data_IF_938797700091
#
_entry.id   IF_938797700091
#
_cell.length_a   1.000
_cell.length_b   1.000
_cell.length_c   1.000
_cell.angle_alpha   90.00
_cell.angle_beta   90.00
_cell.angle_gamma   90.00
#
_symmetry.space_group_name_H-M   'P 1'
#
loop_
_entity.id
_entity.type
_entity.pdbx_description
1 polymer ?
#
# COMPACT_ATOMS: atom_id res chain seq x y z
N UNK A 1 12.07 -9.50 -15.31
CA UNK A 1 11.40 -9.22 -14.14
C UNK A 1 12.22 -9.13 -12.54
N UNK A 2 11.97 -7.71 -11.66
CA UNK A 2 12.88 -8.41 -10.77
C UNK A 2 11.99 -9.12 -9.60
N UNK A 3 12.58 -9.95 -8.76
CA UNK A 3 11.88 -10.35 -7.75
C UNK A 3 12.19 -9.41 -6.21
N UNK A 4 10.86 -9.95 -6.09
CA UNK A 4 10.76 -8.32 -4.71
C UNK A 4 9.83 -9.96 -3.41
N UNK A 5 10.78 -9.84 -2.21
CA UNK A 5 10.10 -10.51 -1.22
C UNK A 5 9.34 -9.74 -0.14
N UNK A 6 8.62 -10.47 0.14
CA UNK A 6 7.51 -9.47 1.52
C UNK A 6 8.47 -9.16 2.63
N UNK A 7 9.59 -9.04 2.97
CA UNK A 7 10.41 -8.98 3.88
C UNK A 7 10.83 -7.25 3.33
N UNK A 8 10.53 -6.96 2.28
CA UNK A 8 11.41 -5.62 1.09
C UNK A 8 10.07 -4.78 1.23
N UNK A 9 8.80 -4.99 1.98
CA UNK A 9 7.57 -4.41 2.07
C UNK A 9 8.08 -2.59 2.80
N UNK A 10 7.25 -1.68 2.74
CA UNK A 10 7.14 -0.55 3.51
C UNK A 10 5.83 -0.61 4.09
N UNK A 11 5.84 -1.05 5.42
CA UNK A 11 4.36 -0.51 6.08
C UNK A 11 3.58 0.47 6.77
N UNK A 12 2.73 0.84 6.20
CA UNK A 12 2.10 2.00 6.68
C UNK A 12 0.51 1.36 7.17
N UNK A 13 0.03 2.37 8.51
CA UNK A 13 -0.90 2.43 9.19
C UNK A 13 -1.62 3.48 8.80
N UNK A 14 -3.03 2.98 7.93
CA UNK A 14 -3.82 4.11 7.58
C UNK A 14 -4.91 3.79 8.66
N UNK A 15 -5.27 4.47 9.80
CA UNK A 15 -6.28 4.24 10.75
C UNK A 15 -6.04 2.97 11.48
N UNK A 16 -7.09 2.47 12.04
CA UNK A 16 -7.42 1.11 13.03
C UNK A 16 -7.68 0.38 12.50
N UNK A 17 -7.98 0.24 10.86
CA UNK A 17 -9.04 -0.89 10.12
C UNK A 17 -7.67 -1.47 9.10
N UNK A 18 -6.93 0.02 8.78
CA UNK A 18 -6.30 -0.48 7.26
C UNK A 18 -4.59 -0.60 7.63
N UNK A 19 -4.15 -1.89 7.06
CA UNK A 19 -2.12 -1.69 6.95
C UNK A 19 -1.92 -1.73 5.84
N UNK A 20 -0.91 -0.82 5.00
CA UNK A 20 -0.32 -1.07 3.55
C UNK A 20 1.05 -1.62 3.29
N UNK A 21 1.35 -2.68 2.88
CA UNK A 21 2.32 -3.00 2.74
C UNK A 21 2.65 -2.44 1.03
N UNK A 22 3.59 -1.48 1.14
CA UNK A 22 4.24 -0.89 -0.12
C UNK A 22 5.55 -1.56 -0.60
N UNK A 23 5.60 -1.73 -2.22
CA UNK A 23 7.01 -2.86 -2.50
C UNK A 23 7.67 -1.53 -3.95
N UNK A 24 8.50 -0.75 -3.56
CA UNK A 24 9.20 0.03 -4.32
C UNK A 24 10.36 -0.72 -5.26
N UNK A 25 9.31 -0.67 -6.82
CA UNK A 25 9.84 -1.27 -7.82
C UNK A 25 11.28 -0.90 -8.63
N UNK A 26 11.65 0.73 -8.06
CA UNK A 26 12.22 1.24 -8.76
C UNK A 26 11.85 1.53 -10.33
N UNK A 27 10.68 1.67 -10.64
CA UNK A 27 10.06 1.94 -11.83
C UNK A 27 9.54 3.26 -11.67
N UNK A 28 9.79 3.76 -12.97
CA UNK A 28 9.22 5.39 -12.93
C UNK A 28 7.31 5.32 -12.76
N UNK A 29 7.00 4.64 -13.43
CA UNK A 29 5.58 4.37 -13.74
C UNK A 29 4.72 3.98 -13.09
N UNK A 30 5.13 2.41 -12.23
CA UNK A 30 4.39 1.54 -11.65
C UNK A 30 5.00 1.21 -10.19
N UNK A 31 4.23 0.89 -9.37
CA UNK A 31 4.57 0.70 -7.87
C UNK A 31 3.47 -0.47 -7.33
N UNK A 32 3.47 -1.06 -6.52
CA UNK A 32 2.88 -1.47 -5.98
C UNK A 32 2.72 -2.04 -4.80
N UNK A 33 1.09 -2.03 -4.27
CA UNK A 33 0.60 -2.47 -2.70
C UNK A 33 -0.04 -3.34 -2.79
N UNK A 34 0.20 -3.74 -1.36
CA UNK A 34 -1.07 -4.63 -0.88
C UNK A 34 -1.50 -4.30 0.51
N UNK A 35 -2.94 -4.56 0.40
CA UNK A 35 -3.99 -3.80 1.73
C UNK A 35 -4.29 -4.34 2.35
N UNK A 36 -4.10 -4.83 3.56
CA UNK A 36 -4.99 -5.41 4.74
C UNK A 36 -5.92 -4.68 5.25
N UNK A 37 -7.08 -4.88 4.98
CA UNK A 37 -8.51 -4.09 5.30
C UNK A 37 -8.57 -5.25 6.64
N UNK A 38 -9.26 -4.74 8.35
CA UNK A 38 -9.64 -5.85 8.81
C UNK A 38 -11.06 -4.80 9.17
N UNK A 39 -11.67 -4.50 8.28
CA UNK A 39 -12.89 -3.52 9.08
C UNK A 39 -13.78 -2.75 7.52
N UNK A 40 -14.33 -1.54 7.79
CA UNK A 40 -14.26 -0.78 7.04
C UNK A 40 -13.62 -0.14 6.38
N UNK A 41 -13.02 0.25 5.09
CA UNK A 41 -12.14 1.51 4.67
C UNK A 41 -12.37 2.28 3.62
N UNK A 42 -12.13 3.31 3.41
CA UNK A 42 -11.89 4.04 4.62
C UNK A 42 -13.55 4.65 5.51
N UNK A 43 -13.40 4.78 6.53
CA UNK A 43 -14.65 4.54 7.23
C UNK A 43 -15.52 5.40 7.01
N UNK A 44 -15.19 6.38 6.42
CA UNK A 44 -16.00 7.28 5.88
C UNK A 44 -15.62 7.87 4.67
N UNK A 45 -15.92 8.27 3.16
CA UNK A 45 -15.57 8.81 1.89
C UNK A 45 -14.78 7.98 1.58
N UNK A 46 -13.76 8.38 0.72
CA UNK A 46 -12.77 7.74 -0.03
C UNK A 46 -11.77 8.36 0.28
N UNK A 47 -11.01 7.52 -0.24
CA UNK A 47 -9.09 7.34 -0.64
C UNK A 47 -8.86 7.43 -2.04
N UNK A 48 -7.60 7.73 -2.21
CA UNK A 48 -6.76 8.19 -3.58
C UNK A 48 -5.38 7.98 -3.33
N UNK A 49 -4.95 6.88 -4.13
CA UNK A 49 -3.67 6.93 -4.58
C UNK A 49 -3.06 8.12 -5.23
N UNK A 50 -1.84 9.14 -4.62
CA UNK A 50 -1.45 10.52 -5.55
C UNK A 50 0.10 10.02 -5.74
N UNK A 51 0.54 10.49 -7.05
CA UNK A 51 1.64 10.49 -7.30
C UNK A 51 1.72 11.54 -6.88
N UNK A 52 3.28 12.34 -6.20
CA UNK A 52 4.25 13.59 -5.89
C UNK A 52 4.69 13.58 -6.89
#
# INVERSE_FOLDING_TARGET
>A
MKKIERGEAEEFQHGETCIVLEYSLGEKMIDAAIVKINGRYPDEGWVMNRTV
#
